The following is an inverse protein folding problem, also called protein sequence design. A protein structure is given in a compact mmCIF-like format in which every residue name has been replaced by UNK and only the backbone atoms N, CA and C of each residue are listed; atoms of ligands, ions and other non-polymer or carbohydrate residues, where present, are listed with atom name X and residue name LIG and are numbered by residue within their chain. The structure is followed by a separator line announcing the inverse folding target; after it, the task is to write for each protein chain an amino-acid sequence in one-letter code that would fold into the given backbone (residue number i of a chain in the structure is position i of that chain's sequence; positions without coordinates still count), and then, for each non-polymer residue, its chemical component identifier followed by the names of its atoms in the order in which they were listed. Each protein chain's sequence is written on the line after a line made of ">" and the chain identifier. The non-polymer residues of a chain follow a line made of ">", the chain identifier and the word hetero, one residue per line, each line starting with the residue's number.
data_IF_432422043341
#
_entry.id   IF_432422043341
#
_cell.length_a   1.000
_cell.length_b   1.000
_cell.length_c   1.000
_cell.angle_alpha   90.00
_cell.angle_beta   90.00
_cell.angle_gamma   90.00
#
_symmetry.space_group_name_H-M   'P 1'
#
loop_
_entity.id
_entity.type
_entity.pdbx_description
1 polymer ?
#
# COMPACT_ATOMS: atom_id res chain seq x y z
N UNK A 1 18.17 13.01 9.75
CA UNK A 1 18.48 13.71 10.72
C UNK A 1 18.30 12.93 11.90
N UNK A 2 17.18 12.71 12.33
CA UNK A 2 16.83 11.71 13.70
C UNK A 2 17.78 10.77 13.50
N UNK A 3 17.49 9.75 12.57
CA UNK A 3 18.41 8.71 12.90
C UNK A 3 20.24 8.37 13.36
N UNK A 4 20.93 9.45 12.41
CA UNK A 4 21.92 10.30 12.83
C UNK A 4 22.46 10.60 14.37
N UNK A 5 21.55 12.06 15.03
CA UNK A 5 21.34 11.87 16.25
C UNK A 5 21.08 10.69 17.37
N UNK A 6 19.84 9.72 16.72
CA UNK A 6 20.01 8.75 17.89
C UNK A 6 21.21 7.97 18.07
N UNK A 7 21.88 7.49 16.80
CA UNK A 7 23.18 6.92 16.77
C UNK A 7 24.08 7.15 17.47
N UNK A 8 24.15 8.83 17.52
CA UNK A 8 25.35 9.64 18.14
C UNK A 8 25.08 9.11 19.66
N UNK A 9 23.70 9.56 19.94
CA UNK A 9 23.14 9.07 21.62
C UNK A 9 23.65 7.03 21.74
N UNK A 10 23.42 6.47 20.70
CA UNK A 10 24.18 5.08 20.99
C UNK A 10 25.55 4.70 21.21
N UNK A 11 26.19 5.56 20.27
CA UNK A 11 27.72 5.96 20.49
C UNK A 11 28.27 6.23 21.97
N UNK A 12 27.45 7.39 22.55
CA UNK A 12 27.70 7.70 23.76
C UNK A 12 27.14 6.75 24.63
N UNK A 13 26.30 5.76 24.88
CA UNK A 13 26.56 4.84 25.99
C UNK A 13 27.81 3.40 25.90
N UNK A 14 28.98 4.03 25.06
CA UNK A 14 30.14 3.46 25.65
C UNK A 14 30.95 4.53 26.77
N UNK A 15 30.60 4.75 27.82
CA UNK A 15 31.27 5.50 29.12
C UNK A 15 32.00 4.95 29.70
N UNK A 16 33.16 5.31 29.76
CA UNK A 16 34.38 5.22 30.24
C UNK A 16 34.67 5.90 31.95
N UNK A 17 34.68 4.76 33.09
CA UNK A 17 34.95 5.40 34.36
C UNK A 17 33.83 6.02 34.92
N UNK A 18 33.92 6.93 36.17
CA UNK A 18 32.74 7.51 36.90
C UNK A 18 32.09 8.70 35.83
N UNK A 19 32.98 9.25 35.22
CA UNK A 19 32.50 10.30 34.19
C UNK A 19 33.64 10.24 33.16
N UNK A 20 32.45 10.01 31.74
CA UNK A 20 33.14 10.44 30.66
C UNK A 20 33.74 11.36 30.25
N UNK A 21 35.07 11.50 29.68
CA UNK A 21 35.34 12.40 29.10
C UNK A 21 34.97 12.62 27.25
N UNK A 22 33.70 13.21 27.18
CA UNK A 22 33.08 13.47 26.06
C UNK A 22 32.03 12.69 25.71
N UNK A 23 31.48 11.28 26.10
CA UNK A 23 30.52 10.73 25.66
C UNK A 23 29.33 11.44 26.34
N UNK A 24 29.36 11.60 27.52
CA UNK A 24 28.53 12.44 28.00
C UNK A 24 28.14 13.73 27.72
N UNK A 25 29.04 14.51 26.99
CA UNK A 25 29.01 15.90 26.33
C UNK A 25 28.45 15.87 25.09
N UNK A 26 28.10 14.33 24.20
CA UNK A 26 27.95 14.52 22.82
C UNK A 26 26.80 14.17 23.36
N UNK A 27 26.06 13.79 24.22
CA UNK A 27 24.38 13.80 24.27
C UNK A 27 23.70 14.54 23.92
N UNK A 28 24.39 15.88 24.83
CA UNK A 28 23.35 17.26 25.23
C UNK A 28 22.97 17.53 23.87
N UNK A 29 23.62 17.95 22.95
CA UNK A 29 22.71 18.42 21.27
C UNK A 29 21.53 17.14 20.73
N UNK A 30 22.18 16.27 20.79
CA UNK A 30 21.47 15.13 20.11
C UNK A 30 19.63 14.95 20.80
N UNK A 31 19.95 14.71 21.99
CA UNK A 31 19.02 14.36 23.01
C UNK A 31 17.71 15.68 22.70
N UNK A 32 18.41 16.94 22.81
CA UNK A 32 17.78 18.24 23.15
C UNK A 32 17.27 18.01 21.65
N UNK A 33 17.63 17.66 20.11
CA UNK A 33 17.57 18.05 19.09
C UNK A 33 16.67 16.68 18.57
N UNK A 34 17.20 15.92 19.10
CA UNK A 34 15.62 14.87 19.03
C UNK A 34 14.47 15.06 19.78
N UNK A 35 14.06 15.87 20.54
CA UNK A 35 13.09 15.99 21.68
C UNK A 35 12.28 16.84 20.94
N UNK A 36 13.36 17.81 20.55
CA UNK A 36 12.59 19.28 19.59
C UNK A 36 11.89 18.92 18.07
N UNK A 37 12.41 17.74 17.58
CA UNK A 37 12.18 17.14 16.37
C UNK A 37 11.08 16.57 16.68
N UNK A 38 10.67 15.55 17.32
CA UNK A 38 10.07 14.76 17.77
C UNK A 38 8.27 15.48 18.21
N UNK A 39 8.71 16.27 19.11
CA UNK A 39 7.59 17.69 19.58
C UNK A 39 7.14 18.53 18.35
N UNK A 40 7.75 18.67 17.42
CA UNK A 40 7.06 19.49 16.30
C UNK A 40 6.40 18.49 15.16
N UNK A 41 7.20 17.25 14.85
CA UNK A 41 6.40 16.18 14.00
C UNK A 41 5.89 15.18 14.37
N UNK A 42 5.23 15.51 16.04
CA UNK A 42 3.85 14.97 16.44
C UNK A 42 2.87 15.95 15.94
N UNK A 43 3.16 17.40 16.59
CA UNK A 43 2.24 18.39 16.19
C UNK A 43 1.68 18.80 15.04
N UNK A 44 2.50 18.57 14.30
CA UNK A 44 2.23 18.67 12.64
C UNK A 44 1.50 17.25 11.96
N UNK A 45 1.80 16.21 12.45
CA UNK A 45 1.04 14.91 12.16
C UNK A 45 -0.18 15.07 12.70
N UNK A 46 -0.42 15.44 13.92
CA UNK A 46 -1.54 15.86 14.53
C UNK A 46 -2.93 16.80 13.93
N UNK A 47 -2.17 18.06 13.55
CA UNK A 47 -2.83 19.07 12.48
C UNK A 47 -3.12 18.22 11.16
N UNK A 48 -2.39 17.68 10.09
CA UNK A 48 -2.42 16.82 9.17
C UNK A 48 -3.44 15.97 9.09
N UNK A 49 -3.20 14.88 10.30
CA UNK A 49 -4.61 13.59 10.30
C UNK A 49 -5.83 14.01 10.89
N UNK A 50 -5.53 15.65 11.73
CA UNK A 50 -7.50 16.23 12.10
C UNK A 50 -7.96 17.36 10.45
N UNK A 51 -6.69 17.66 9.86
CA UNK A 51 -7.30 18.16 8.73
C UNK A 51 -7.43 17.45 7.19
N UNK A 52 -7.38 16.66 7.32
CA UNK A 52 -6.82 15.74 5.94
C UNK A 52 -8.42 15.41 5.46
N UNK A 53 -8.37 16.05 4.27
CA UNK A 53 -9.50 15.85 3.31
C UNK A 53 -9.28 14.71 2.30
N UNK A 54 -10.18 13.30 2.10
CA UNK A 54 -10.04 12.47 1.58
C UNK A 54 -11.18 12.63 -0.05
N UNK A 55 -10.19 12.50 -1.04
CA UNK A 55 -11.15 12.60 -2.24
C UNK A 55 -11.72 10.95 -2.57
N UNK A 56 -12.90 10.70 -2.47
CA UNK A 56 -12.81 9.18 -2.26
C UNK A 56 -13.08 9.04 -4.11
N UNK A 57 -13.77 10.12 -4.97
CA UNK A 57 -14.29 9.98 -6.41
C UNK A 57 -12.62 10.05 -7.13
N UNK A 58 -11.58 10.80 -6.64
CA UNK A 58 -10.41 10.68 -7.20
C UNK A 58 -9.66 9.49 -6.76
N UNK A 59 -10.13 8.91 -5.63
CA UNK A 59 -9.23 7.52 -5.57
C UNK A 59 -9.97 6.79 -6.61
N UNK A 60 -11.48 6.46 -6.62
CA UNK A 60 -12.24 5.57 -7.49
C UNK A 60 -11.57 5.57 -9.22
N UNK A 61 -11.57 6.99 -9.14
CA UNK A 61 -10.83 7.41 -11.06
C UNK A 61 -9.24 6.62 -10.88
N UNK A 62 -8.99 7.06 -10.05
CA UNK A 62 -7.11 6.40 -10.07
C UNK A 62 -7.31 4.67 -10.32
N UNK A 63 -8.62 4.27 -9.87
CA UNK A 63 -8.25 2.47 -9.76
C UNK A 63 -8.65 2.20 -11.42
N UNK A 64 -9.35 2.78 -12.72
CA UNK A 64 -9.41 2.88 -13.91
C UNK A 64 -8.11 3.53 -14.38
N UNK A 65 -7.14 3.94 -13.92
CA UNK A 65 -5.67 3.97 -14.82
C UNK A 65 -5.32 2.95 -15.48
N UNK A 66 -5.46 1.69 -15.22
CA UNK A 66 -4.92 0.41 -15.40
C UNK A 66 -5.41 0.08 -16.35
N UNK A 67 -7.12 0.15 -16.61
CA UNK A 67 -8.15 -0.25 -17.56
C UNK A 67 -8.40 -1.38 -16.96
N UNK A 68 -8.43 -2.15 -15.82
CA UNK A 68 -9.14 -3.03 -15.06
C UNK A 68 -7.85 -4.14 -14.65
N UNK A 69 -6.06 -4.06 -15.53
CA UNK A 69 -5.34 -4.83 -15.16
C UNK A 69 -4.87 -4.97 -13.57
N UNK A 70 -5.16 -3.96 -12.80
CA UNK A 70 -5.42 -4.12 -11.03
C UNK A 70 -6.16 -5.70 -10.69
N UNK A 71 -6.63 -5.57 -11.10
CA UNK A 71 -7.14 -6.90 -10.53
C UNK A 71 -6.97 -8.28 -11.44
N UNK A 72 -5.93 -8.11 -11.91
CA UNK A 72 -5.65 -9.58 -12.96
C UNK A 72 -5.31 -10.60 -11.97
N UNK A 73 -4.97 -10.83 -10.38
CA UNK A 73 -4.50 -11.35 -9.45
C UNK A 73 -6.52 -12.41 -9.41
N UNK A 74 -7.30 -11.61 -9.04
CA UNK A 74 -8.43 -12.00 -8.66
C UNK A 74 -9.08 -12.75 -9.95
N UNK A 75 -8.73 -12.08 -11.34
CA UNK A 75 -9.57 -13.04 -12.43
C UNK A 75 -8.88 -14.48 -12.45
N UNK A 76 -7.29 -14.40 -12.18
CA UNK A 76 -6.55 -15.67 -12.53
C UNK A 76 -7.07 -16.38 -11.15
N UNK A 77 -7.24 -16.35 -10.21
CA UNK A 77 -7.60 -17.40 -8.75
C UNK A 77 -9.31 -17.58 -9.16
N UNK A 78 -10.22 -17.10 -9.94
CA UNK A 78 -11.25 -16.77 -9.95
C UNK A 78 -12.07 -17.67 -11.00
N UNK A 79 -10.86 -17.40 -12.77
CA UNK A 79 -11.03 -18.33 -13.97
C UNK A 79 -10.34 -19.53 -13.44
N UNK A 80 -9.97 -19.84 -12.90
CA UNK A 80 -9.07 -21.34 -12.41
C UNK A 80 -9.70 -22.42 -12.13
N UNK A 81 -10.78 -22.49 -11.33
CA UNK A 81 -11.82 -23.16 -11.22
C UNK A 81 -13.05 -23.80 -12.28
N UNK A 82 -12.95 -22.92 -13.07
CA UNK A 82 -14.19 -22.71 -14.48
C UNK A 82 -12.77 -23.30 -15.13
N UNK A 83 -11.95 -22.65 -16.20
CA UNK A 83 -11.30 -22.90 -17.40
C UNK A 83 -10.05 -24.02 -16.64
N UNK A 84 -9.52 -24.22 -15.66
CA UNK A 84 -8.22 -24.75 -15.18
C UNK A 84 -7.17 -23.48 -15.07
N UNK A 85 -6.11 -23.73 -14.22
CA UNK A 85 -5.11 -22.84 -14.30
C UNK A 85 -4.12 -22.26 -15.11
N UNK A 86 -3.53 -23.50 -16.21
CA UNK A 86 -3.04 -23.06 -17.22
C UNK A 86 -3.67 -22.22 -18.12
N UNK A 87 -4.97 -22.46 -18.69
CA UNK A 87 -5.94 -21.87 -20.02
C UNK A 87 -5.87 -20.67 -19.52
N UNK A 88 -6.67 -20.22 -17.59
CA UNK A 88 -6.72 -18.91 -17.25
C UNK A 88 -5.93 -18.03 -17.22
N UNK A 89 -4.06 -18.49 -17.00
CA UNK A 89 -2.93 -17.96 -17.08
C UNK A 89 -3.08 -17.30 -18.41
N UNK A 90 -2.97 -18.03 -19.36
CA UNK A 90 -3.06 -18.10 -20.73
C UNK A 90 -4.37 -16.94 -21.39
N UNK A 91 -4.93 -16.95 -20.91
CA UNK A 91 -6.10 -16.34 -21.75
C UNK A 91 -6.17 -15.20 -21.06
N UNK A 92 -5.65 -14.95 -19.70
CA UNK A 92 -5.48 -13.13 -18.98
C UNK A 92 -4.20 -12.91 -19.67
N UNK A 93 -2.86 -13.48 -19.95
CA UNK A 93 -1.80 -12.98 -20.65
C UNK A 93 -1.93 -12.22 -21.54
N UNK A 94 -2.94 -13.10 -22.65
CA UNK A 94 -3.32 -12.45 -23.98
C UNK A 94 -4.38 -11.23 -24.45
N UNK A 95 -5.44 -11.34 -22.72
CA UNK A 95 -6.04 -10.29 -22.63
C UNK A 95 -5.71 -8.98 -22.36
N UNK A 96 -4.59 -9.13 -21.33
CA UNK A 96 -3.89 -8.00 -20.73
C UNK A 96 -3.25 -7.60 -22.28
N UNK A 97 -2.31 -8.29 -22.61
CA UNK A 97 -1.41 -7.65 -23.77
C UNK A 97 -2.51 -6.94 -24.88
N UNK A 98 -3.65 -7.49 -25.42
CA UNK A 98 -4.56 -6.84 -26.36
C UNK A 98 -5.26 -5.47 -25.84
N UNK A 99 -5.93 -5.48 -24.54
CA UNK A 99 -6.03 -4.39 -23.79
C UNK A 99 -4.89 -3.26 -23.82
N UNK A 100 -3.98 -3.66 -23.60
CA UNK A 100 -2.88 -2.63 -23.67
C UNK A 100 -2.59 -1.92 -24.76
N UNK A 101 -2.62 -3.05 -26.14
CA UNK A 101 -1.83 -2.77 -27.11
C UNK A 101 -3.43 -1.78 -27.78
N UNK A 102 -4.57 -2.42 -27.65
CA UNK A 102 -6.16 -1.18 -28.09
C UNK A 102 -6.39 -0.50 -27.04
N UNK A 103 -5.41 -0.06 -26.33
CA UNK A 103 -6.11 0.97 -25.01
C UNK A 103 -7.75 0.62 -24.88
N UNK A 104 -8.11 -0.44 -24.27
CA UNK A 104 -9.58 -0.48 -23.86
C UNK A 104 -9.78 -1.56 -22.13
N UNK A 105 -10.58 -1.17 -22.28
CA UNK A 105 -10.84 -2.19 -20.76
C UNK A 105 -10.75 -3.20 -20.77
N UNK A 106 -10.37 -3.75 -19.50
CA UNK A 106 -9.67 -5.85 -19.80
C UNK A 106 -10.98 -6.34 -19.87
N UNK A 107 -12.25 -5.52 -19.30
CA UNK A 107 -13.85 -6.11 -19.25
C UNK A 107 -14.22 -6.45 -20.79
N UNK A 108 -13.82 -5.66 -21.68
CA UNK A 108 -14.18 -5.65 -23.18
C UNK A 108 -13.80 -6.49 -24.09
N UNK A 109 -12.40 -6.50 -23.33
CA UNK A 109 -11.50 -7.61 -24.19
C UNK A 109 -11.93 -9.12 -23.61
N UNK A 110 -12.00 -9.46 -22.80
CA UNK A 110 -12.90 -10.83 -22.12
C UNK A 110 -13.89 -10.62 -22.46
N UNK A 111 -14.90 -10.05 -22.57
CA UNK A 111 -16.21 -10.35 -22.92
C UNK A 111 -16.49 -10.43 -24.24
N UNK A 112 -14.92 -10.84 -25.24
CA UNK A 112 -15.42 -11.03 -26.33
C UNK A 112 -14.63 -12.68 -26.40
N UNK A 113 -14.56 -13.47 -25.44
CA UNK A 113 -14.03 -14.68 -25.06
C UNK A 113 -15.14 -15.71 -25.08
N UNK A 114 -14.87 -16.66 -25.83
CA UNK A 114 -17.18 -17.27 -25.98
C UNK A 114 -16.87 -17.58 -24.33
N UNK A 115 -15.52 -18.51 -23.61
CA UNK A 115 -15.30 -19.36 -22.42
C UNK A 115 -16.13 -18.75 -21.26
N UNK A 116 -16.02 -17.04 -21.42
CA UNK A 116 -16.50 -16.18 -20.09
C UNK A 116 -17.52 -15.74 -20.01
N UNK A 117 -18.43 -16.14 -21.11
CA UNK A 117 -19.83 -15.55 -21.55
C UNK A 117 -21.09 -15.48 -20.07
N UNK A 118 -20.59 -16.65 -19.49
CA UNK A 118 -21.45 -17.09 -18.50
C UNK A 118 -21.14 -16.11 -16.61
N UNK A 119 -20.07 -15.88 -16.87
CA UNK A 119 -19.61 -15.13 -15.67
C UNK A 119 -19.72 -13.38 -15.84
N UNK A 120 -19.76 -12.94 -14.75
CA UNK A 120 -20.19 -11.74 -14.41
C UNK A 120 -19.19 -10.86 -14.06
N UNK A 121 -18.60 -10.92 -15.39
CA UNK A 121 -16.76 -10.02 -16.01
C UNK A 121 -17.67 -8.19 -15.10
N UNK A 122 -18.06 -7.73 -15.51
CA UNK A 122 -18.05 -6.56 -14.45
C UNK A 122 -17.89 -6.60 -12.77
N UNK A 123 -18.58 -7.87 -12.53
CA UNK A 123 -18.37 -7.96 -10.90
C UNK A 123 -17.00 -8.36 -10.55
N UNK A 124 -16.47 -9.61 -11.58
CA UNK A 124 -15.18 -9.97 -11.40
C UNK A 124 -13.98 -8.74 -11.78
N UNK A 125 -14.14 -7.58 -12.47
CA UNK A 125 -13.18 -6.91 -12.94
C UNK A 125 -13.26 -5.15 -12.25
N UNK A 126 -14.54 -5.31 -11.63
CA UNK A 126 -14.39 -4.36 -10.46
C UNK A 126 -13.17 -4.46 -9.35
N UNK A 127 -12.15 -3.53 -9.27
CA UNK A 127 -11.53 -3.46 -7.95
C UNK A 127 -11.74 -2.96 -6.68
N UNK A 128 -13.04 -2.37 -6.62
CA UNK A 128 -13.24 -2.25 -5.07
C UNK A 128 -13.93 -3.38 -4.28
N UNK A 129 -14.46 -4.56 -5.05
CA UNK A 129 -14.44 -5.81 -4.46
C UNK A 129 -13.78 -6.81 -4.44
N UNK A 130 -12.08 -6.55 -4.54
CA UNK A 130 -11.68 -7.07 -4.35
C UNK A 130 -10.43 -6.49 -3.34
N UNK A 131 -10.59 -6.01 -2.17
CA UNK A 131 -10.37 -5.74 -0.99
C UNK A 131 -9.21 -6.47 0.12
N UNK A 132 -9.62 -7.74 -0.34
CA UNK A 132 -9.07 -8.61 0.80
C UNK A 132 -8.90 -8.48 1.83
N UNK A 133 -8.37 -8.53 2.79
CA UNK A 133 -8.95 -8.58 4.14
C UNK A 133 -8.48 -6.63 5.02
N UNK A 134 -8.62 -6.23 3.98
CA UNK A 134 -8.62 -4.87 4.18
C UNK A 134 -9.63 -4.10 5.52
N UNK A 135 -10.79 -4.12 5.14
CA UNK A 135 -11.81 -4.23 6.15
C UNK A 135 -11.02 -4.34 8.07
N UNK A 136 -11.09 -6.00 7.22
CA UNK A 136 -11.31 -6.86 9.51
C UNK A 136 -9.87 -6.57 9.60
N UNK A 137 -8.60 -6.03 8.90
CA UNK A 137 -7.52 -5.66 9.30
C UNK A 137 -7.36 -4.12 9.82
N UNK A 138 -8.21 -3.00 9.24
CA UNK A 138 -8.86 -1.77 10.06
C UNK A 138 -9.80 -2.02 11.18
N UNK A 139 -10.65 -3.02 11.54
CA UNK A 139 -11.25 -3.23 12.60
C UNK A 139 -10.61 -3.50 13.32
N UNK A 140 -9.76 -4.66 13.47
CA UNK A 140 -8.61 -5.36 14.11
C UNK A 140 -8.09 -3.87 15.13
N UNK A 141 -7.56 -2.82 13.99
CA UNK A 141 -7.07 -1.76 14.45
C UNK A 141 -7.45 -0.79 15.62
N UNK A 142 -9.00 -0.83 15.26
CA UNK A 142 -9.62 0.63 15.94
C UNK A 142 -10.25 -0.74 17.16
N UNK A 143 -10.30 -2.19 17.74
CA UNK A 143 -10.54 -2.72 18.20
C UNK A 143 -9.49 -2.90 19.73
N UNK A 144 -8.04 -2.52 19.58
CA UNK A 144 -6.90 -2.82 19.95
C UNK A 144 -7.20 -1.74 21.27
N UNK A 145 -7.29 -2.27 22.33
CA UNK A 145 -7.32 -1.56 23.54
C UNK A 145 -5.62 -2.14 24.01
#
# INVERSE_FOLDING_TARGET
>A
RAPGLAATLYGSMVAEDERPAGAWHAEWEPLRELLRLVAGIARNAAELVEGLRVNADAMRDHLALTHGLIVSERLAVELAPVLGRARAKELLTRAAERAVAERRPLVDVLDEEPELKELDLVELTDPTRYTGSAGALTDRALERT
#
